data_IF_635174597068
#
_entry.id   IF_635174597068
#
_cell.length_a   1.000
_cell.length_b   1.000
_cell.length_c   1.000
_cell.angle_alpha   90.00
_cell.angle_beta   90.00
_cell.angle_gamma   90.00
#
_symmetry.space_group_name_H-M   'P 1'
#
loop_
_entity.id
_entity.type
_entity.pdbx_description
1 polymer ?
#
# COMPACT_ATOMS: atom_id res chain seq x y z
N UNK A 1 7.48 -16.58 -13.74
CA UNK A 1 6.61 -15.65 -12.79
C UNK A 1 7.83 -14.80 -11.92
N UNK A 2 8.30 -13.71 -11.18
CA UNK A 2 8.98 -12.85 -10.63
C UNK A 2 8.09 -12.73 -9.43
N UNK A 3 8.51 -13.27 -7.79
CA UNK A 3 7.87 -12.48 -6.66
C UNK A 3 8.23 -11.75 -6.08
N UNK A 4 8.08 -10.50 -5.07
CA UNK A 4 8.82 -9.40 -3.97
C UNK A 4 8.02 -10.36 -2.97
N UNK A 5 8.75 -10.69 -2.16
CA UNK A 5 8.01 -11.44 -0.83
C UNK A 5 8.29 -9.93 -0.14
N UNK A 6 7.22 -9.12 0.92
CA UNK A 6 7.67 -8.52 1.85
C UNK A 6 7.16 -8.64 3.30
N UNK A 7 7.92 -9.27 4.25
CA UNK A 7 7.40 -10.01 4.89
C UNK A 7 8.03 -8.34 6.61
N UNK A 8 6.83 -7.76 6.96
CA UNK A 8 7.01 -7.43 7.93
C UNK A 8 7.52 -7.88 9.43
N UNK A 9 8.70 -7.44 10.33
CA UNK A 9 9.19 -8.22 11.35
C UNK A 9 8.25 -8.46 12.75
N UNK A 10 7.33 -6.82 13.10
CA UNK A 10 6.60 -6.72 14.12
C UNK A 10 5.14 -8.08 13.80
N UNK A 11 5.20 -8.15 12.57
CA UNK A 11 3.76 -8.69 12.20
C UNK A 11 4.35 -10.55 12.21
N UNK A 12 5.20 -10.63 11.49
CA UNK A 12 6.00 -12.26 11.11
C UNK A 12 6.45 -12.47 12.22
N UNK A 13 6.59 -11.90 13.38
CA UNK A 13 7.96 -12.22 14.32
C UNK A 13 8.64 -13.43 14.38
N UNK A 14 8.08 -14.48 13.69
CA UNK A 14 8.88 -15.81 13.41
C UNK A 14 9.99 -15.83 11.65
N UNK A 15 9.02 -15.00 11.16
CA UNK A 15 9.58 -15.16 9.60
C UNK A 15 8.72 -16.53 9.04
N UNK A 16 7.82 -17.03 10.06
CA UNK A 16 7.56 -18.85 9.39
C UNK A 16 6.61 -18.41 8.01
N UNK A 17 5.80 -17.32 7.86
CA UNK A 17 4.73 -17.55 7.00
C UNK A 17 5.79 -16.63 5.82
N UNK A 18 6.70 -15.95 5.78
CA UNK A 18 7.42 -15.51 4.53
C UNK A 18 8.13 -16.67 4.34
N UNK A 19 8.68 -17.78 5.25
CA UNK A 19 9.21 -18.84 5.18
C UNK A 19 8.56 -20.13 4.39
N UNK A 20 7.47 -20.29 4.23
CA UNK A 20 6.34 -21.15 4.31
C UNK A 20 6.15 -20.57 3.01
N UNK A 21 6.09 -19.60 2.47
CA UNK A 21 5.74 -19.08 0.77
C UNK A 21 7.43 -19.32 0.40
N UNK A 22 8.27 -19.31 0.73
CA UNK A 22 9.28 -19.84 0.27
C UNK A 22 9.63 -20.54 -0.38
N UNK A 23 9.42 -22.11 0.94
CA UNK A 23 9.43 -23.31 0.39
C UNK A 23 8.43 -23.71 -0.69
N UNK A 24 7.41 -23.03 -0.66
CA UNK A 24 6.27 -22.93 -1.90
C UNK A 24 7.16 -22.64 -2.90
N UNK A 25 7.32 -21.53 -3.55
CA UNK A 25 7.75 -20.99 -4.79
C UNK A 25 9.36 -21.53 -4.93
N UNK A 26 10.10 -22.16 -4.15
CA UNK A 26 10.85 -23.27 -4.70
C UNK A 26 10.27 -24.18 -5.15
N UNK A 27 9.40 -25.08 -4.39
CA UNK A 27 8.69 -26.22 -5.60
C UNK A 27 8.47 -26.07 -6.71
N UNK A 28 7.43 -24.69 -6.96
CA UNK A 28 7.41 -24.14 -8.41
C UNK A 28 8.58 -23.36 -9.14
N UNK A 29 9.56 -23.57 -8.84
CA UNK A 29 11.09 -23.34 -9.36
C UNK A 29 10.50 -21.39 -9.59
N UNK A 30 10.10 -20.76 -9.26
CA UNK A 30 9.73 -19.49 -9.42
C UNK A 30 10.87 -18.93 -9.12
N UNK A 31 10.81 -17.76 -9.55
CA UNK A 31 12.13 -16.84 -8.80
C UNK A 31 11.33 -15.74 -7.93
N UNK A 32 12.18 -15.57 -7.24
CA UNK A 32 11.63 -14.64 -6.31
C UNK A 32 12.68 -13.63 -5.07
N UNK A 33 12.56 -12.60 -4.09
CA UNK A 33 13.13 -11.98 -3.39
C UNK A 33 12.59 -12.04 -1.54
N UNK A 34 13.38 -11.87 -1.01
CA UNK A 34 12.41 -11.63 0.08
C UNK A 34 12.95 -10.48 1.07
N UNK A 35 12.31 -9.52 1.33
CA UNK A 35 12.76 -8.66 2.39
C UNK A 35 12.00 -8.38 3.64
N UNK A 36 12.80 -8.47 4.46
CA UNK A 36 12.43 -9.02 5.72
C UNK A 36 12.94 -7.39 6.71
N UNK A 37 12.18 -6.72 6.43
CA UNK A 37 12.09 -5.19 7.24
C UNK A 37 11.03 -4.16 6.99
N UNK A 38 11.18 -3.20 8.60
CA UNK A 38 10.17 -2.22 8.89
C UNK A 38 9.59 -1.68 7.40
N UNK A 39 10.43 -1.36 6.37
CA UNK A 39 10.61 -0.50 5.41
C UNK A 39 10.81 -1.22 4.09
N UNK A 40 9.80 -1.64 3.02
CA UNK A 40 9.94 -2.12 1.61
C UNK A 40 10.98 -1.30 0.98
N UNK A 41 11.45 -2.09 0.26
CA UNK A 41 12.22 -1.37 -1.19
C UNK A 41 12.53 -2.67 -2.01
N UNK A 42 12.43 -2.04 -3.39
CA UNK A 42 12.32 -2.98 -4.34
C UNK A 42 14.22 -3.05 -4.52
N UNK A 43 14.67 -1.88 -4.17
CA UNK A 43 16.09 -1.93 -4.47
C UNK A 43 17.28 -3.15 -4.09
N UNK A 44 16.62 -4.03 -3.60
CA UNK A 44 17.29 -5.42 -2.79
C UNK A 44 17.08 -6.02 -4.13
N UNK A 45 16.16 -6.62 -4.99
CA UNK A 45 15.89 -6.80 -5.61
C UNK A 45 16.68 -7.14 -6.86
N UNK A 46 17.57 -7.84 -7.20
CA UNK A 46 18.45 -7.64 -8.61
C UNK A 46 17.36 -7.63 -10.29
N UNK A 47 15.84 -7.76 -9.57
CA UNK A 47 15.21 -7.59 -10.86
C UNK A 47 14.13 -6.75 -10.29
N UNK A 48 12.77 -6.45 -11.19
CA UNK A 48 11.48 -5.75 -11.22
C UNK A 48 10.72 -7.18 -10.66
N UNK A 49 9.82 -7.48 -9.70
CA UNK A 49 8.81 -8.50 -9.84
C UNK A 49 7.86 -7.69 -10.78
N UNK A 50 7.31 -9.20 -11.01
CA UNK A 50 5.63 -9.08 -11.64
C UNK A 50 4.76 -9.12 -10.58
N UNK A 51 4.97 -9.33 -9.18
CA UNK A 51 3.78 -9.61 -8.14
C UNK A 51 4.20 -9.56 -6.56
N UNK A 52 3.91 -8.39 -6.17
CA UNK A 52 4.46 -8.34 -4.51
C UNK A 52 3.44 -9.12 -3.47
N UNK A 53 3.85 -10.11 -2.80
CA UNK A 53 3.00 -10.73 -1.53
C UNK A 53 3.56 -10.12 -0.21
N UNK A 54 2.26 -9.52 0.37
CA UNK A 54 3.27 -8.26 1.67
C UNK A 54 2.15 -9.33 2.79
N UNK A 55 3.04 -9.57 4.00
CA UNK A 55 2.49 -10.42 5.33
C UNK A 55 2.41 -9.11 5.99
N UNK A 56 1.07 -8.62 6.30
CA UNK A 56 1.11 -7.88 7.40
C UNK A 56 -0.89 -7.31 7.66
N UNK A 57 -0.75 -6.51 7.73
CA UNK A 57 -2.31 -5.89 7.74
C UNK A 57 -2.31 -4.44 6.78
N UNK A 58 -3.26 -3.70 6.82
CA UNK A 58 -3.22 -2.69 5.75
C UNK A 58 -2.29 -1.57 6.32
N UNK A 59 -1.53 -1.24 7.04
CA UNK A 59 -0.46 -0.12 7.22
C UNK A 59 0.96 -1.11 6.78
N UNK A 60 0.97 -2.34 6.15
CA UNK A 60 1.89 -2.95 5.49
C UNK A 60 1.62 -2.76 4.19
N UNK A 61 0.84 -3.53 3.65
CA UNK A 61 0.15 -2.88 2.56
C UNK A 61 0.65 -1.45 2.09
N UNK A 62 0.53 -0.11 2.64
CA UNK A 62 0.34 0.67 2.12
C UNK A 62 2.19 0.95 1.97
N UNK A 63 2.92 0.49 2.70
CA UNK A 63 4.38 0.97 2.56
C UNK A 63 4.49 -0.05 1.00
N UNK A 64 4.15 -1.20 1.01
CA UNK A 64 4.57 -1.91 -0.39
C UNK A 64 3.46 -0.96 -1.37
N UNK A 65 2.94 -0.57 -1.16
CA UNK A 65 2.05 0.25 -2.19
C UNK A 65 3.02 1.30 -2.95
N UNK A 66 3.59 2.23 -1.67
CA UNK A 66 4.25 3.31 -2.00
C UNK A 66 5.73 3.30 -2.66
N UNK A 67 6.41 1.68 -2.40
CA UNK A 67 7.33 1.10 -3.77
C UNK A 67 7.14 0.65 -5.15
N UNK A 68 5.89 0.55 -4.48
CA UNK A 68 5.73 -0.62 -6.17
C UNK A 68 4.82 0.30 -7.36
N UNK A 69 3.99 1.52 -7.12
CA UNK A 69 3.25 2.36 -7.48
C UNK A 69 3.35 2.75 -8.84
N UNK A 70 4.80 3.40 -8.79
CA UNK A 70 5.53 4.00 -10.19
C UNK A 70 5.85 2.97 -10.94
N UNK A 71 5.88 1.61 -10.92
CA UNK A 71 5.83 0.34 -11.19
C UNK A 71 4.99 -0.33 -11.90
N UNK A 72 4.08 0.30 -11.78
CA UNK A 72 2.43 -0.59 -11.77
C UNK A 72 2.68 -2.17 -11.32
N UNK A 73 3.61 -2.36 -10.20
CA UNK A 73 3.77 -3.90 -9.48
C UNK A 73 1.84 -4.22 -8.55
N UNK A 74 1.59 -5.45 -9.48
CA UNK A 74 0.49 -5.49 -8.13
C UNK A 74 1.10 -6.07 -6.77
N UNK A 75 0.20 -5.91 -5.63
CA UNK A 75 0.20 -6.60 -4.38
C UNK A 75 -0.33 -7.70 -4.23
N UNK A 76 -0.60 -8.45 -3.30
CA UNK A 76 -1.23 -9.52 -2.51
C UNK A 76 -1.29 -9.67 -1.66
N UNK A 77 -2.09 -8.96 -0.63
CA UNK A 77 -1.91 -9.00 0.63
C UNK A 77 -2.72 -9.99 1.62
N UNK A 78 -1.32 -10.35 2.49
CA UNK A 78 -1.79 -11.47 3.47
C UNK A 78 -1.81 -10.76 5.20
N UNK A 79 -3.06 -11.04 5.32
CA UNK A 79 -3.42 -10.67 6.49
C UNK A 79 -2.48 -11.73 7.66
N UNK A 80 -2.09 -11.09 8.52
CA UNK A 80 -1.60 -12.19 10.06
C UNK A 80 -1.93 -11.59 10.85
N UNK A 81 -3.81 -11.20 10.97
CA UNK A 81 -4.45 -10.73 12.35
C UNK A 81 -5.61 -10.91 11.60
N UNK A 82 -6.18 -9.61 11.88
CA UNK A 82 -7.66 -9.41 12.09
C UNK A 82 -7.90 -8.67 10.24
N UNK A 83 -8.31 -9.26 9.44
CA UNK A 83 -8.76 -9.03 8.00
C UNK A 83 -9.44 -7.30 8.00
N UNK A 84 -8.76 -6.68 7.16
CA UNK A 84 -8.21 -5.18 7.32
C UNK A 84 -9.66 -4.60 5.58
N UNK A 85 -9.22 -3.72 5.42
CA UNK A 85 -9.65 -3.24 3.84
C UNK A 85 -9.04 -3.63 2.82
N UNK A 86 -8.10 -3.66 3.28
CA UNK A 86 -6.64 -3.66 2.27
C UNK A 86 -6.13 -5.34 2.09
N UNK A 87 -6.33 -6.04 2.99
CA UNK A 87 -5.49 -7.05 2.89
C UNK A 87 -6.39 -8.34 3.20
N UNK A 88 -7.50 -9.04 2.38
CA UNK A 88 -8.70 -9.75 2.25
C UNK A 88 -8.22 -10.83 2.28
N UNK A 89 -6.77 -11.81 2.27
CA UNK A 89 -6.54 -13.21 1.91
C UNK A 89 -5.71 -13.35 3.38
N UNK A 90 -6.61 -14.18 4.29
CA UNK A 90 -5.77 -14.73 6.01
C UNK A 90 -4.70 -15.82 5.22
N UNK A 91 -3.82 -15.93 6.61
CA UNK A 91 -2.64 -16.90 5.98
C UNK A 91 -2.69 -18.04 6.14
N UNK A 92 -4.41 -19.00 6.33
CA UNK A 92 -4.80 -20.04 6.34
C UNK A 92 -5.29 -20.02 4.60
N UNK A 93 -5.22 -19.45 4.56
CA UNK A 93 -5.49 -19.18 2.53
C UNK A 93 -4.13 -18.80 1.68
N UNK A 94 -3.57 -18.63 2.51
CA UNK A 94 -1.57 -17.79 1.26
C UNK A 94 -1.48 -18.79 0.40
N UNK A 95 -1.20 -20.31 0.61
CA UNK A 95 -1.18 -21.19 0.19
C UNK A 95 -1.83 -21.02 -1.07
N UNK A 96 -2.86 -21.52 -1.48
CA UNK A 96 -3.51 -21.31 -2.32
C UNK A 96 -3.83 -20.49 -3.43
N UNK A 97 -3.73 -19.10 -2.22
CA UNK A 97 -3.45 -17.97 -3.44
C UNK A 97 -2.51 -17.73 -3.72
N UNK A 98 -1.20 -18.00 -3.41
CA UNK A 98 0.01 -17.93 -3.84
C UNK A 98 -0.15 -19.18 -5.18
N UNK A 99 -0.39 -20.16 -5.23
CA UNK A 99 -0.56 -21.26 -6.42
C UNK A 99 -1.45 -20.51 -7.55
N UNK A 100 -2.63 -20.17 -7.28
CA UNK A 100 -3.42 -19.10 -8.06
C UNK A 100 -2.93 -17.83 -8.76
N UNK A 101 -1.81 -17.58 -7.84
CA UNK A 101 -1.23 -16.15 -8.13
C UNK A 101 -0.29 -16.75 -8.96
N UNK A 102 0.37 -17.85 -9.11
CA UNK A 102 1.64 -18.63 -9.69
C UNK A 102 0.97 -19.06 -11.46
N UNK A 103 -0.63 -19.78 -11.15
CA UNK A 103 -0.86 -20.02 -12.53
C UNK A 103 -1.61 -19.12 -13.61
N UNK A 104 -1.80 -17.56 -13.00
CA UNK A 104 -2.25 -16.79 -14.15
C UNK A 104 -3.78 -16.50 -13.37
N UNK A 105 -4.15 -17.40 -12.40
CA UNK A 105 -5.75 -17.07 -11.82
C UNK A 105 -6.03 -16.42 -10.99
N UNK A 106 -5.87 -15.35 -11.71
CA UNK A 106 -6.58 -13.91 -10.41
C UNK A 106 -6.72 -12.49 -11.58
N UNK A 107 -7.50 -11.98 -10.85
CA UNK A 107 -7.24 -10.34 -11.28
C UNK A 107 -6.88 -9.33 -11.05
N UNK A 108 -6.74 -8.00 -11.10
CA UNK A 108 -6.38 -7.19 -10.69
C UNK A 108 -7.51 -6.05 -10.63
N UNK A 109 -7.91 -5.51 -9.34
CA UNK A 109 -8.24 -4.58 -8.86
C UNK A 109 -6.99 -3.30 -8.95
N UNK A 110 -8.01 -2.43 -9.92
CA UNK A 110 -6.93 -1.29 -10.19
C UNK A 110 -7.50 -0.09 -9.15
N UNK A 111 -6.81 0.70 -8.17
CA UNK A 111 -7.33 1.61 -7.31
C UNK A 111 -6.60 3.16 -8.02
N UNK A 112 -7.43 4.35 -7.47
CA UNK A 112 -6.85 5.55 -7.72
C UNK A 112 -5.66 5.65 -6.91
N UNK A 113 -4.68 6.71 -6.91
CA UNK A 113 -3.16 6.73 -6.02
C UNK A 113 -3.48 8.86 -6.13
N UNK A 114 -2.75 9.04 -5.38
CA UNK A 114 -2.46 10.31 -5.44
C UNK A 114 -0.76 10.61 -5.17
N UNK A 115 -0.17 10.80 -6.58
CA UNK A 115 1.17 11.59 -6.64
C UNK A 115 0.90 13.20 -6.18
N UNK A 116 1.95 13.06 -5.25
CA UNK A 116 2.58 14.46 -3.82
C UNK A 116 3.68 14.61 -4.78
N UNK A 117 3.73 16.07 -4.77
CA UNK A 117 4.92 16.57 -4.74
C UNK A 117 5.47 17.59 -3.82
N UNK A 118 6.34 17.53 -3.15
CA UNK A 118 6.86 18.72 -1.84
C UNK A 118 8.23 18.57 -1.94
N UNK A 119 8.66 19.71 -2.10
CA UNK A 119 10.05 20.02 -2.18
C UNK A 119 11.22 19.30 -3.07
N UNK A 120 10.74 19.33 -4.30
CA UNK A 120 11.37 18.59 -5.25
C UNK A 120 11.19 16.89 -5.33
N UNK A 121 10.63 16.50 -4.20
CA UNK A 121 10.42 15.04 -3.84
C UNK A 121 8.56 14.63 -4.58
N UNK A 122 8.75 13.37 -4.91
CA UNK A 122 7.34 12.36 -5.12
C UNK A 122 7.12 11.70 -4.36
N UNK A 123 6.46 11.35 -3.81
CA UNK A 123 5.80 10.82 -3.11
C UNK A 123 4.58 10.15 -3.57
N UNK A 124 3.51 8.55 -3.16
CA UNK A 124 2.75 8.12 -3.55
C UNK A 124 1.73 7.84 -2.28
N UNK A 125 0.37 8.75 -2.56
CA UNK A 125 -0.34 7.60 -1.28
C UNK A 125 -2.05 6.84 -2.02
N UNK A 126 -2.09 6.09 -1.19
CA UNK A 126 -3.11 5.11 -1.49
C UNK A 126 -4.52 5.52 -1.25
N UNK A 127 -3.93 6.49 0.26
CA UNK A 127 -5.16 6.50 1.46
C UNK A 127 -5.27 8.32 1.28
N UNK A 128 -4.49 8.91 1.54
CA UNK A 128 -4.58 10.52 1.63
C UNK A 128 -2.84 10.89 1.80
N UNK A 129 -3.53 12.39 1.08
CA UNK A 129 -2.06 13.42 1.91
C UNK A 129 -2.39 14.23 2.43
N UNK A 130 -1.97 14.48 3.77
CA UNK A 130 -2.33 15.37 4.87
C UNK A 130 -1.10 16.39 5.15
N UNK A 131 -1.58 17.85 4.80
CA UNK A 131 -0.76 18.95 5.33
C UNK A 131 -1.14 19.05 6.62
N UNK A 132 -0.40 19.35 7.44
CA UNK A 132 -0.10 20.28 9.14
C UNK A 132 0.41 21.39 9.16
N UNK A 133 -0.55 21.99 10.17
CA UNK A 133 0.19 22.90 11.15
C UNK A 133 1.17 22.52 11.87
N UNK A 134 2.70 23.49 11.73
CA UNK A 134 3.90 23.25 12.35
C UNK A 134 3.27 23.26 13.71
N UNK A 135 3.54 22.68 14.94
CA UNK A 135 3.36 22.65 16.55
C UNK A 135 1.83 22.98 16.72
N UNK A 136 0.96 22.17 15.85
CA UNK A 136 -0.73 22.24 16.00
C UNK A 136 -0.77 23.46 16.03
N UNK A 137 -0.94 24.31 15.19
CA UNK A 137 -1.05 25.71 14.90
C UNK A 137 -1.46 26.22 13.74
N UNK A 138 -2.52 26.69 13.87
CA UNK A 138 -3.61 27.25 12.36
C UNK A 138 -2.56 27.64 11.60
N UNK A 139 -2.58 27.00 10.66
CA UNK A 139 -2.52 27.89 9.23
C UNK A 139 -3.17 28.53 8.14
N UNK A 140 -2.69 29.29 7.29
CA UNK A 140 -3.15 29.89 6.30
C UNK A 140 -2.44 28.83 4.94
N UNK A 141 -4.29 28.26 4.31
CA UNK A 141 -3.84 27.61 3.50
C UNK A 141 -4.82 27.57 2.17
N UNK A 142 -4.01 28.33 0.74
CA UNK A 142 -4.99 28.25 -0.14
C UNK A 142 -4.79 27.23 -1.28
N UNK A 143 -5.91 26.75 -1.51
CA UNK A 143 -6.09 25.99 -2.31
C UNK A 143 -6.62 26.07 -3.90
N UNK A 144 -5.70 25.45 -5.00
CA UNK A 144 -6.25 25.93 -6.07
C UNK A 144 -6.15 24.45 -7.06
N UNK A 145 -6.95 24.47 -8.02
CA UNK A 145 -7.59 23.53 -8.43
C UNK A 145 -7.18 23.45 -9.93
N UNK A 146 -6.41 23.08 -10.68
CA UNK A 146 -5.87 23.48 -12.39
C UNK A 146 -5.64 24.81 -12.27
N UNK A 147 -5.00 25.48 -11.89
CA UNK A 147 -4.53 26.37 -11.40
C UNK A 147 -5.68 28.23 -11.47
N UNK A 148 -6.73 27.22 -10.80
CA UNK A 148 -7.81 28.40 -10.32
C UNK A 148 -7.89 28.27 -9.09
N UNK A 149 -7.90 29.67 -8.29
CA UNK A 149 -8.33 29.67 -6.94
C UNK A 149 -9.52 28.92 -6.42
N UNK A 150 -9.69 27.66 -5.30
CA UNK A 150 -10.83 27.13 -5.03
C UNK A 150 -11.05 27.62 -3.70
N UNK A 151 -10.36 28.21 -2.71
CA UNK A 151 -10.47 28.13 -1.52
C UNK A 151 -9.07 28.64 -0.42
N UNK A 152 -9.67 29.64 0.24
CA UNK A 152 -8.58 29.76 1.19
C UNK A 152 -9.03 30.22 2.25
N UNK A 153 -8.45 29.03 3.35
CA UNK A 153 -9.01 28.33 4.53
C UNK A 153 -7.90 28.82 5.95
N UNK A 154 -8.35 29.16 6.83
CA UNK A 154 -7.66 29.11 8.07
C UNK A 154 -7.75 27.49 9.07
N UNK A 155 -7.08 26.70 8.99
CA UNK A 155 -7.01 25.20 10.03
C UNK A 155 -5.64 24.86 10.30
N UNK A 156 -5.99 24.24 11.07
CA UNK A 156 -5.04 22.83 11.65
C UNK A 156 -4.32 22.48 10.78
N UNK A 157 -4.84 21.88 9.28
CA UNK A 157 -4.22 21.39 8.06
C UNK A 157 -5.30 21.11 7.28
N UNK A 158 -4.77 20.46 6.69
CA UNK A 158 -5.62 20.15 5.00
C UNK A 158 -5.41 18.95 4.40
N UNK A 159 -6.43 17.92 4.33
CA UNK A 159 -6.71 16.25 3.87
C UNK A 159 -6.81 16.39 2.38
N UNK A 160 -6.36 15.65 1.35
CA UNK A 160 -6.58 14.87 0.18
C UNK A 160 -6.76 13.76 0.11
N UNK A 161 -8.11 13.07 0.01
CA UNK A 161 -7.87 11.66 0.09
C UNK A 161 -8.13 11.24 -1.32
N UNK A 162 -8.27 10.02 -1.53
CA UNK A 162 -8.62 8.88 -2.35
C UNK A 162 -9.85 8.42 -2.35
N UNK A 163 -10.62 7.81 -2.90
CA UNK A 163 -11.85 7.48 -2.87
C UNK A 163 -11.25 5.77 -2.00
N UNK A 164 -10.22 5.21 -1.90
CA UNK A 164 -9.74 4.17 -1.11
C UNK A 164 -9.56 4.94 0.74
N UNK A 165 -8.84 5.52 0.71
CA UNK A 165 -8.64 6.30 2.06
C UNK A 165 -9.75 7.23 2.32
N UNK A 166 -11.08 7.39 1.68
CA UNK A 166 -12.50 8.09 2.06
C UNK A 166 -12.30 7.45 3.86
N UNK A 167 -12.49 5.94 4.10
CA UNK A 167 -13.03 5.19 5.19
C UNK A 167 -11.51 5.45 6.01
N UNK A 168 -10.56 5.82 5.78
CA UNK A 168 -9.46 6.22 6.15
C UNK A 168 -9.58 7.80 7.27
N UNK A 169 -8.56 8.29 7.30
CA UNK A 169 -8.35 9.83 7.96
C UNK A 169 -9.76 10.21 8.20
N UNK A 170 -10.02 10.33 6.33
CA UNK A 170 -10.51 11.15 6.05
C UNK A 170 -12.11 11.33 6.52
N UNK A 171 -12.45 10.17 7.07
CA UNK A 171 -13.62 9.35 7.77
C UNK A 171 -13.42 10.28 8.62
N UNK A 172 -12.14 10.28 9.82
CA UNK A 172 -12.42 10.95 11.13
C UNK A 172 -12.40 13.10 10.74
N UNK A 173 -11.88 12.88 10.26
CA UNK A 173 -12.17 14.41 9.40
C UNK A 173 -14.04 14.81 9.09
N UNK A 174 -14.66 13.92 9.31
CA UNK A 174 -16.10 14.06 8.15
C UNK A 174 -15.89 14.35 6.98
N UNK A 175 -15.16 13.51 6.21
CA UNK A 175 -15.30 13.37 4.89
C UNK A 175 -16.39 11.83 4.23
N UNK A 176 -16.55 12.33 3.09
CA UNK A 176 -17.90 11.39 2.89
C UNK A 176 -16.98 10.06 2.45
N UNK A 177 -17.77 9.24 2.57
CA UNK A 177 -17.70 7.49 2.24
C UNK A 177 -17.82 7.60 0.80
N UNK A 178 -16.79 7.19 -0.07
CA UNK A 178 -16.68 6.88 -1.50
C UNK A 178 -16.82 5.77 -1.58
N UNK A 179 -17.26 4.78 -2.99
CA UNK A 179 -16.83 3.22 -3.42
C UNK A 179 -15.59 3.93 -4.01
N UNK A 180 -14.36 3.20 -3.85
CA UNK A 180 -13.25 2.41 -4.24
C UNK A 180 -13.34 2.48 -5.88
N UNK A 181 -14.16 2.36 -6.64
CA UNK A 181 -14.53 1.93 -8.17
C UNK A 181 -14.51 3.71 -8.56
N UNK A 182 -14.62 4.45 -7.75
CA UNK A 182 -15.38 5.84 -8.56
C UNK A 182 -13.82 6.82 -8.46
#
# INVERSE_FOLDING_TARGET
>A
MKIGIYSNPHKDKSGMHAKELCDLLDKYQAEYFLCVSEKFSLDCAGFVPDAVIAFGGDGTMLRAVSECAEKDIPILGVNLGKVGFLTEIGCENMREAAEKLLAGEYFVEKRIMLEIESGGIKYYALNEAALTGSLCRVAEVTVEIDGTLADKVRADGMLVSTPTGSTAYSLACNGPVLSPEV
#
